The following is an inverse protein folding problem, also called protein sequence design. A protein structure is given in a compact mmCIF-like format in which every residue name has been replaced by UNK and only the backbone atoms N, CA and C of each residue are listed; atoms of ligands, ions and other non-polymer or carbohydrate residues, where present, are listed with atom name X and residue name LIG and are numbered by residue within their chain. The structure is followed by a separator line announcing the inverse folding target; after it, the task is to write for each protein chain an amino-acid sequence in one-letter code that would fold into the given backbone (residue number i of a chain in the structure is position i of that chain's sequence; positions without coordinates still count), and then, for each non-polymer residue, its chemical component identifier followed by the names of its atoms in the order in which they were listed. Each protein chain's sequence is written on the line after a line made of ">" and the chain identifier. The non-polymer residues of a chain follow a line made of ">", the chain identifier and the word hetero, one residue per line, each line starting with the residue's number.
data_IF_993192834156
#
_entry.id   IF_993192834156
#
_cell.length_a   1.000
_cell.length_b   1.000
_cell.length_c   1.000
_cell.angle_alpha   90.00
_cell.angle_beta   90.00
_cell.angle_gamma   90.00
#
_symmetry.space_group_name_H-M   'P 1'
#
loop_
_entity.id
_entity.type
_entity.pdbx_description
1 polymer ?
#
# COMPACT_ATOMS: atom_id res chain seq x y z
N UNK A 1 3.17 5.48 5.55
CA UNK A 1 3.13 4.31 5.31
C UNK A 1 2.46 3.31 6.19
N UNK A 2 1.93 2.36 5.45
CA UNK A 2 1.00 1.19 6.87
C UNK A 2 0.84 0.17 6.14
N UNK A 3 0.33 -1.00 6.58
CA UNK A 3 0.20 -2.59 6.42
C UNK A 3 -1.18 -2.82 5.88
N UNK A 4 -1.20 -3.49 5.11
CA UNK A 4 -2.41 -3.61 4.04
C UNK A 4 -2.63 -4.80 3.48
N UNK A 5 -3.75 -5.56 3.81
CA UNK A 5 -3.77 -6.89 3.27
C UNK A 5 -4.62 -6.65 1.98
N UNK A 6 -3.95 -7.20 1.09
CA UNK A 6 -4.54 -7.29 -0.63
C UNK A 6 -4.66 -8.46 -1.05
N UNK A 7 -5.29 -8.76 -2.39
CA UNK A 7 -5.64 -10.05 -3.21
C UNK A 7 -4.12 -9.99 -4.41
N UNK A 8 -3.62 -11.29 -4.13
CA UNK A 8 -2.39 -11.62 -4.69
C UNK A 8 -2.02 -10.63 -5.59
N UNK A 9 -2.24 -10.60 -6.41
CA UNK A 9 -2.74 -10.09 -8.42
C UNK A 9 -2.58 -8.96 -8.01
N UNK A 10 -2.90 -7.93 -6.66
CA UNK A 10 -2.96 -6.92 -6.82
C UNK A 10 -1.41 -6.29 -5.43
N UNK A 11 -0.56 -7.21 -5.27
CA UNK A 11 0.16 -6.78 -4.10
C UNK A 11 1.95 -6.79 -5.01
N UNK A 12 2.00 -6.58 -6.16
CA UNK A 12 2.92 -6.20 -6.78
C UNK A 12 3.70 -4.98 -5.96
N UNK A 13 4.71 -4.85 -6.22
CA UNK A 13 5.25 -3.55 -5.75
C UNK A 13 5.41 -2.52 -6.92
N UNK A 14 4.72 -1.37 -6.86
CA UNK A 14 4.69 -0.53 -7.77
C UNK A 14 2.79 -0.56 -8.45
N UNK A 15 2.13 -1.10 -8.13
CA UNK A 15 0.77 -1.44 -8.08
C UNK A 15 -0.17 -0.20 -7.13
N UNK A 16 -0.99 0.39 -7.86
CA UNK A 16 -2.06 1.47 -7.40
C UNK A 16 -3.32 1.02 -6.84
N UNK A 17 -3.23 0.89 -5.65
CA UNK A 17 -4.82 1.09 -4.79
C UNK A 17 -5.54 2.44 -4.32
N UNK A 18 -7.03 1.94 -4.20
CA UNK A 18 -7.51 3.31 -3.67
C UNK A 18 -7.87 2.93 -1.96
N UNK A 19 -7.20 3.95 -1.63
CA UNK A 19 -7.23 4.15 -0.27
C UNK A 19 -8.63 4.92 0.47
N UNK A 20 -9.81 4.48 1.13
CA UNK A 20 -10.61 5.28 1.38
C UNK A 20 -10.11 6.07 3.06
N UNK A 21 -10.27 7.08 3.08
CA UNK A 21 -10.01 7.71 4.24
C UNK A 21 -10.83 9.09 4.40
N UNK A 22 -11.69 9.00 5.61
CA UNK A 22 -12.91 9.69 5.86
C UNK A 22 -13.93 9.66 5.16
N UNK A 23 -14.06 8.70 3.88
CA UNK A 23 -15.52 9.11 3.07
C UNK A 23 -13.77 9.41 1.43
N UNK A 24 -13.21 9.83 1.77
CA UNK A 24 -12.36 10.06 0.31
C UNK A 24 -11.80 9.38 0.15
N UNK A 25 -11.84 9.12 -1.62
CA UNK A 25 -11.04 8.19 -1.99
C UNK A 25 -9.42 8.46 -2.39
N UNK A 26 -8.80 8.22 -1.70
CA UNK A 26 -7.16 8.48 -2.14
C UNK A 26 -5.98 7.37 -2.69
N UNK A 27 -5.40 7.91 -3.91
CA UNK A 27 -4.41 6.65 -4.32
C UNK A 27 -3.19 7.11 -3.23
N UNK A 28 -2.77 5.68 -3.29
CA UNK A 28 -1.88 4.98 -2.53
C UNK A 28 -0.76 4.01 -3.60
N UNK A 29 0.05 3.57 -2.79
CA UNK A 29 1.19 2.80 -3.68
C UNK A 29 1.83 1.58 -3.20
N UNK A 30 1.64 0.42 -3.75
CA UNK A 30 2.53 -0.79 -2.95
C UNK A 30 4.37 -0.46 -2.93
N UNK A 31 4.73 -0.36 -1.97
CA UNK A 31 6.18 -0.43 -1.64
C UNK A 31 6.93 -1.70 -1.13
N UNK A 32 7.83 -1.65 -1.83
CA UNK A 32 8.86 -3.26 -1.05
C UNK A 32 9.07 -2.90 0.13
N UNK A 33 8.62 -4.19 0.69
CA UNK A 33 9.39 -4.56 1.76
C UNK A 33 10.65 -4.83 2.31
N UNK A 34 11.01 -4.73 3.74
CA UNK A 34 10.93 -3.83 4.77
C UNK A 34 10.60 -2.25 4.29
N UNK A 35 10.01 -1.59 4.57
CA UNK A 35 9.53 0.15 4.42
C UNK A 35 10.77 0.40 5.18
N UNK A 36 11.12 -0.15 6.56
CA UNK A 36 11.98 0.96 7.41
C UNK A 36 13.21 -0.23 7.79
N UNK A 37 14.36 0.30 7.90
CA UNK A 37 15.03 -0.69 9.07
C UNK A 37 15.88 0.40 9.96
N UNK A 38 15.75 -0.52 10.87
CA UNK A 38 16.64 0.10 11.99
C UNK A 38 18.28 -0.32 11.59
N UNK A 39 19.16 0.14 11.62
CA UNK A 39 20.68 0.26 12.07
C UNK A 39 21.01 0.23 13.51
#
# INVERSE_FOLDING_TARGET
>A
IGLAYLPVGASAPGTECAIEIRGRQVTARVVPLPFYKRG
#
